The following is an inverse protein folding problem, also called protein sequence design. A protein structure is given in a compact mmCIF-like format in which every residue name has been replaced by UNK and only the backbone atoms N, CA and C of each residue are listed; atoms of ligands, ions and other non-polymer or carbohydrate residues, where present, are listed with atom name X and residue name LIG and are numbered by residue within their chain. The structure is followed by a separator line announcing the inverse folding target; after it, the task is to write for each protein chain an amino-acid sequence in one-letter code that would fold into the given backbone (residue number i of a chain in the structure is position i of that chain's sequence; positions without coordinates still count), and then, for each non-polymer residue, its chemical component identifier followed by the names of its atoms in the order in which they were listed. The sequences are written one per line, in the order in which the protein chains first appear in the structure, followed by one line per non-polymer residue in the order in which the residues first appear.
data_IF_510883437542
#
_entry.id   IF_510883437542
#
_cell.length_a   1.000
_cell.length_b   1.000
_cell.length_c   1.000
_cell.angle_alpha   90.00
_cell.angle_beta   90.00
_cell.angle_gamma   90.00
#
_symmetry.space_group_name_H-M   'P 1'
#
loop_
_entity.id
_entity.type
_entity.pdbx_description
1 polymer ?
#
# COMPACT_ATOMS: atom_id res chain seq x y z
N UNK A 1 20.71 -26.16 -16.04
CA UNK A 1 19.43 -25.61 -16.46
C UNK A 1 18.95 -24.13 -16.44
N UNK A 2 19.66 -23.43 -14.88
CA UNK A 2 19.37 -21.87 -14.81
C UNK A 2 19.67 -21.22 -15.97
N UNK A 3 21.03 -21.53 -16.35
CA UNK A 3 21.40 -20.51 -16.97
C UNK A 3 21.22 -20.76 -18.47
N UNK A 4 20.49 -21.70 -19.12
CA UNK A 4 20.09 -21.17 -20.76
C UNK A 4 18.63 -20.43 -20.38
N UNK A 5 17.84 -20.25 -19.34
CA UNK A 5 16.42 -20.02 -19.27
C UNK A 5 17.44 -18.10 -19.19
N UNK A 6 18.03 -17.60 -18.86
CA UNK A 6 18.74 -15.96 -18.46
C UNK A 6 19.11 -15.98 -19.86
N UNK A 7 20.02 -16.76 -20.79
CA UNK A 7 20.42 -16.56 -21.63
C UNK A 7 19.19 -16.25 -22.86
N UNK A 8 18.24 -16.86 -22.45
CA UNK A 8 17.12 -17.01 -23.74
C UNK A 8 15.96 -15.90 -23.52
N UNK A 9 16.35 -15.27 -22.11
CA UNK A 9 15.49 -13.88 -21.48
C UNK A 9 16.15 -12.65 -22.03
N UNK A 10 17.62 -12.57 -22.15
CA UNK A 10 18.43 -11.99 -22.63
C UNK A 10 18.21 -11.52 -24.38
N UNK A 11 18.18 -12.58 -24.75
CA UNK A 11 18.19 -12.50 -26.04
C UNK A 11 16.80 -11.53 -26.71
N UNK A 12 15.72 -12.39 -25.49
CA UNK A 12 14.11 -11.68 -26.04
C UNK A 12 14.15 -10.26 -25.62
N UNK A 13 15.05 -9.69 -24.56
CA UNK A 13 14.92 -8.33 -24.18
C UNK A 13 15.82 -7.83 -25.50
N UNK A 14 16.89 -7.98 -26.48
CA UNK A 14 17.32 -7.26 -27.21
C UNK A 14 16.58 -7.32 -28.43
N UNK A 15 15.62 -8.50 -28.51
CA UNK A 15 14.69 -8.31 -30.04
C UNK A 15 13.51 -7.61 -29.28
N UNK A 16 13.18 -7.30 -28.09
CA UNK A 16 12.01 -6.66 -27.63
C UNK A 16 12.73 -5.20 -27.72
N UNK A 17 14.18 -4.48 -27.15
CA UNK A 17 14.18 -3.75 -27.68
C UNK A 17 14.39 -2.84 -29.42
N UNK A 18 14.17 -3.80 -29.75
CA UNK A 18 14.69 -3.63 -31.64
C UNK A 18 12.94 -3.40 -32.37
N UNK A 19 12.21 -4.43 -31.61
CA UNK A 19 10.75 -4.17 -32.41
C UNK A 19 10.19 -2.94 -31.16
N UNK A 20 10.40 -2.74 -30.40
CA UNK A 20 9.87 -0.94 -29.17
C UNK A 20 10.85 -0.04 -29.28
N UNK A 21 11.88 -0.06 -30.53
CA UNK A 21 12.87 1.16 -30.54
C UNK A 21 12.44 2.75 -30.59
N UNK A 22 11.09 2.70 -31.37
CA UNK A 22 10.49 4.01 -31.68
C UNK A 22 10.23 4.57 -30.39
N UNK A 23 9.20 3.40 -29.71
CA UNK A 23 8.54 4.17 -28.78
C UNK A 23 8.88 4.20 -27.27
N UNK A 24 10.54 3.34 -27.35
CA UNK A 24 11.46 3.53 -26.52
C UNK A 24 12.05 4.73 -26.23
N UNK A 25 12.49 5.34 -27.87
CA UNK A 25 13.16 6.57 -27.59
C UNK A 25 12.33 7.46 -27.21
N UNK A 26 11.31 7.56 -27.69
CA UNK A 26 9.89 8.93 -27.26
C UNK A 26 10.12 8.67 -25.87
N UNK A 27 10.04 7.74 -25.10
CA UNK A 27 10.07 7.70 -23.59
C UNK A 27 11.24 8.47 -22.92
N UNK A 28 12.26 8.53 -23.40
CA UNK A 28 14.07 8.80 -22.99
C UNK A 28 13.45 10.13 -23.31
N UNK A 29 12.81 10.33 -24.69
CA UNK A 29 13.08 11.90 -25.47
C UNK A 29 12.12 12.72 -23.98
N UNK A 30 11.01 12.39 -23.98
CA UNK A 30 9.95 12.80 -22.86
C UNK A 30 10.97 12.98 -21.64
N UNK A 31 11.79 12.16 -21.24
CA UNK A 31 12.36 11.98 -19.85
C UNK A 31 13.42 13.55 -19.75
N UNK A 32 14.18 13.42 -21.03
CA UNK A 32 15.21 14.34 -21.50
C UNK A 32 14.75 15.77 -21.26
N UNK A 33 13.16 15.83 -21.80
CA UNK A 33 12.63 17.47 -21.87
C UNK A 33 12.10 17.45 -20.24
N UNK A 34 11.79 16.54 -19.69
CA UNK A 34 11.54 16.69 -18.51
C UNK A 34 12.84 17.39 -17.58
N UNK A 35 14.13 16.41 -17.96
CA UNK A 35 15.46 17.17 -17.02
C UNK A 35 15.73 18.50 -17.31
N UNK A 36 15.69 18.96 -18.55
CA UNK A 36 15.68 20.18 -18.92
C UNK A 36 14.88 21.27 -18.11
N UNK A 37 13.62 20.91 -18.19
CA UNK A 37 12.62 22.00 -17.53
C UNK A 37 12.61 22.08 -16.26
N UNK A 38 13.40 20.73 -15.72
CA UNK A 38 13.41 20.84 -14.18
C UNK A 38 14.73 19.91 -13.89
N UNK A 39 16.20 20.90 -14.26
CA UNK A 39 16.99 20.45 -13.51
C UNK A 39 18.14 20.45 -12.44
N UNK A 40 16.94 19.68 -11.67
CA UNK A 40 17.25 19.86 -10.26
C UNK A 40 18.05 19.36 -9.29
N UNK A 41 18.74 17.66 -10.49
CA UNK A 41 20.36 17.25 -10.24
C UNK A 41 21.14 17.92 -10.29
N UNK A 42 21.56 18.69 -11.70
CA UNK A 42 22.64 19.68 -11.69
C UNK A 42 22.43 20.97 -11.23
N UNK A 43 21.12 21.94 -10.84
CA UNK A 43 20.83 22.92 -10.22
C UNK A 43 20.04 22.59 -9.27
N UNK A 44 20.20 21.82 -7.87
CA UNK A 44 19.61 21.82 -7.06
C UNK A 44 18.95 23.41 -6.31
N UNK A 45 19.78 23.96 -6.45
CA UNK A 45 19.00 25.25 -6.01
C UNK A 45 18.04 25.82 -6.56
N UNK A 46 17.86 25.82 -7.15
CA UNK A 46 16.53 26.02 -8.46
C UNK A 46 15.29 25.76 -7.90
N UNK A 47 15.29 24.39 -6.91
CA UNK A 47 14.33 23.87 -5.83
C UNK A 47 13.65 24.97 -5.38
N UNK A 48 14.36 25.92 -4.35
CA UNK A 48 14.12 26.79 -3.41
C UNK A 48 13.31 27.97 -4.11
N UNK A 49 13.08 28.01 -5.54
CA UNK A 49 12.70 29.00 -6.02
C UNK A 49 11.27 28.63 -6.82
N UNK A 50 10.64 26.85 -6.51
CA UNK A 50 9.35 26.67 -6.95
C UNK A 50 8.24 27.40 -6.21
N UNK A 51 7.50 28.28 -6.85
CA UNK A 51 5.63 28.63 -6.07
C UNK A 51 5.10 26.92 -6.54
N UNK A 52 4.20 27.48 -5.75
CA UNK A 52 3.00 26.24 -5.46
C UNK A 52 2.54 25.76 -6.70
N UNK A 53 2.42 27.02 -7.79
CA UNK A 53 1.72 26.53 -8.74
C UNK A 53 2.58 26.02 -9.79
N UNK A 54 4.25 26.32 -9.38
CA UNK A 54 5.63 25.28 -10.28
C UNK A 54 5.65 23.75 -9.37
N UNK A 55 5.00 23.46 -8.60
CA UNK A 55 5.04 22.59 -7.96
C UNK A 55 3.77 21.64 -8.30
N UNK A 56 2.48 22.30 -8.71
CA UNK A 56 1.55 21.32 -8.80
C UNK A 56 1.64 20.88 -11.15
N UNK A 57 2.56 22.13 -11.42
CA UNK A 57 3.23 21.64 -12.81
C UNK A 57 4.30 20.72 -12.91
N UNK A 58 4.88 20.68 -12.02
CA UNK A 58 5.91 19.85 -11.83
C UNK A 58 5.38 18.38 -11.66
N UNK A 59 4.40 17.91 -10.95
CA UNK A 59 4.32 16.93 -10.72
C UNK A 59 2.71 16.86 -11.12
N UNK A 60 2.43 17.03 -12.27
CA UNK A 60 1.39 17.15 -13.89
C UNK A 60 2.42 16.27 -14.49
N UNK A 61 3.64 17.05 -14.59
CA UNK A 61 4.25 16.36 -15.81
C UNK A 61 4.93 14.80 -14.64
N UNK A 62 5.02 14.70 -13.76
CA UNK A 62 5.52 13.08 -13.28
C UNK A 62 4.18 12.41 -13.73
N UNK A 63 2.57 12.77 -13.66
CA UNK A 63 1.85 12.05 -13.27
C UNK A 63 1.89 11.71 -14.96
N UNK A 64 1.15 12.84 -15.84
CA UNK A 64 0.42 12.68 -17.20
C UNK A 64 1.60 12.76 -18.20
N UNK A 65 2.62 13.46 -18.03
CA UNK A 65 3.58 13.64 -19.59
C UNK A 65 4.48 12.83 -19.51
N UNK A 66 4.84 12.13 -18.03
CA UNK A 66 5.68 10.98 -18.03
C UNK A 66 4.95 9.80 -17.69
N UNK A 67 4.11 9.31 -18.82
CA UNK A 67 3.08 8.94 -17.98
C UNK A 67 3.34 6.77 -18.47
N UNK A 68 3.98 7.29 -19.86
CA UNK A 68 4.57 5.98 -20.22
C UNK A 68 5.72 6.01 -19.25
N UNK A 69 6.33 6.36 -19.72
CA UNK A 69 7.44 6.24 -18.86
C UNK A 69 7.48 5.26 -17.60
N UNK A 70 6.51 5.49 -16.69
CA UNK A 70 6.10 4.72 -15.55
C UNK A 70 4.43 4.68 -15.06
N UNK A 71 4.16 4.13 -15.36
CA UNK A 71 2.27 4.42 -14.74
C UNK A 71 1.96 4.52 -13.81
N UNK A 72 1.36 5.66 -13.11
CA UNK A 72 0.80 5.67 -11.31
C UNK A 72 -0.71 6.40 -11.60
N UNK A 73 -1.67 6.07 -10.72
CA UNK A 73 -2.51 6.72 -10.17
C UNK A 73 -3.03 6.36 -8.79
N UNK A 74 -2.35 8.07 -8.49
CA UNK A 74 -2.82 9.06 -7.17
C UNK A 74 -4.42 8.72 -7.37
N UNK A 75 -4.92 8.48 -7.95
CA UNK A 75 -6.32 8.08 -7.70
C UNK A 75 -7.45 9.96 -7.55
N UNK A 76 -7.12 10.70 -7.48
CA UNK A 76 -7.42 11.98 -7.59
C UNK A 76 -6.00 13.42 -7.99
N UNK A 77 -6.02 14.37 -8.20
CA UNK A 77 -5.35 15.83 -8.15
C UNK A 77 -4.91 16.14 -6.68
N UNK A 78 -5.97 15.56 -5.59
CA UNK A 78 -5.61 15.85 -4.50
C UNK A 78 -4.11 16.23 -3.80
N UNK A 79 -3.30 14.94 -4.25
CA UNK A 79 -1.88 15.54 -3.59
C UNK A 79 -1.04 15.97 -4.13
N UNK A 80 -1.47 16.70 -5.77
CA UNK A 80 -0.39 17.70 -6.63
C UNK A 80 -1.21 19.00 -5.45
N UNK A 81 -2.39 19.07 -4.81
CA UNK A 81 -2.67 20.24 -4.12
C UNK A 81 -2.60 20.35 -2.74
N UNK A 82 -2.11 19.23 -2.36
CA UNK A 82 -1.72 18.82 -0.63
C UNK A 82 -0.04 19.41 -1.11
N UNK A 83 0.81 18.65 -1.86
CA UNK A 83 2.00 19.20 -1.97
C UNK A 83 2.41 20.68 -2.94
N UNK A 84 1.26 21.22 -3.53
CA UNK A 84 1.54 22.95 -3.34
C UNK A 84 1.27 23.91 -2.28
N UNK A 85 0.00 23.34 -1.44
CA UNK A 85 0.15 23.54 0.15
C UNK A 85 0.99 23.50 0.84
N UNK A 86 1.95 21.91 1.05
CA UNK A 86 3.46 21.84 1.62
C UNK A 86 3.78 22.38 1.04
N UNK A 87 4.26 22.97 0.22
CA UNK A 87 5.48 23.52 -0.86
C UNK A 87 7.06 23.48 -0.06
N UNK A 88 7.31 23.81 1.35
CA UNK A 88 8.55 23.84 1.67
C UNK A 88 8.37 22.76 2.11
N UNK A 89 7.47 21.59 2.54
CA UNK A 89 7.62 19.85 2.90
C UNK A 89 8.20 19.58 1.70
N UNK A 90 7.59 20.20 0.36
CA UNK A 90 7.92 19.10 -0.76
C UNK A 90 9.20 19.45 -1.20
N UNK A 91 9.63 20.45 -1.59
CA UNK A 91 11.20 21.32 -1.78
C UNK A 91 12.01 20.49 -0.89
N UNK A 92 11.43 20.12 -0.15
CA UNK A 92 13.16 19.15 1.08
C UNK A 92 13.00 17.85 1.00
N UNK A 93 12.05 17.34 0.38
CA UNK A 93 11.86 15.81 0.32
C UNK A 93 12.14 15.94 -1.54
N UNK A 94 12.36 17.06 -2.48
CA UNK A 94 13.03 16.76 -3.88
C UNK A 94 14.26 17.22 -3.14
N UNK A 95 14.74 17.85 -2.69
CA UNK A 95 16.23 18.19 -2.44
C UNK A 95 16.88 16.57 -2.06
N UNK A 96 16.24 16.21 -1.28
CA UNK A 96 16.57 14.48 -0.97
C UNK A 96 16.65 13.64 -1.87
N UNK A 97 15.41 13.93 -2.70
CA UNK A 97 15.30 12.87 -3.96
C UNK A 97 16.72 13.32 -5.16
N UNK A 98 17.13 14.29 -5.19
CA UNK A 98 17.93 14.37 -6.65
C UNK A 98 19.34 14.38 -5.64
N UNK A 99 19.99 14.01 -4.31
CA UNK A 99 20.93 14.28 -3.87
C UNK A 99 21.46 13.04 -4.22
N UNK A 100 22.46 13.54 -5.04
CA UNK A 100 22.79 11.80 -5.63
C UNK A 100 23.90 11.43 -4.25
N UNK A 101 24.09 11.86 -3.41
CA UNK A 101 25.23 11.10 -2.13
C UNK A 101 24.28 10.12 -1.49
N UNK A 102 22.99 10.26 -1.46
CA UNK A 102 21.71 9.30 -0.65
C UNK A 102 21.66 8.23 -1.47
N UNK A 103 21.62 7.08 -0.60
CA UNK A 103 21.04 6.03 -0.94
C UNK A 103 19.61 5.51 -1.31
N UNK A 104 19.13 4.56 -2.43
CA UNK A 104 17.49 5.28 -3.18
C UNK A 104 16.55 4.37 -1.87
N UNK A 105 17.15 3.67 -1.20
CA UNK A 105 16.42 3.55 0.42
C UNK A 105 15.77 4.73 1.21
N UNK A 106 16.85 5.41 1.97
CA UNK A 106 16.94 6.43 2.37
C UNK A 106 16.05 7.07 1.80
N UNK A 107 16.26 7.42 0.65
CA UNK A 107 15.46 8.83 -0.63
C UNK A 107 13.92 8.24 -0.19
N UNK A 108 13.53 6.44 -0.26
CA UNK A 108 12.23 6.51 -0.19
C UNK A 108 11.77 6.27 0.74
N UNK A 109 12.33 6.45 1.90
CA UNK A 109 11.89 6.07 3.14
C UNK A 109 12.10 7.75 4.09
N UNK A 110 12.74 8.30 3.28
CA UNK A 110 12.09 9.71 3.86
C UNK A 110 10.53 10.38 3.92
N UNK A 111 10.48 11.33 5.17
CA UNK A 111 9.05 11.64 5.83
C UNK A 111 7.50 12.12 4.28
N UNK A 112 7.85 11.48 3.20
CA UNK A 112 7.00 11.64 1.90
C UNK A 112 5.50 11.92 2.43
N UNK A 113 4.86 10.69 3.68
CA UNK A 113 3.81 10.71 4.56
C UNK A 113 3.73 12.06 4.49
N UNK A 114 4.15 12.53 4.50
CA UNK A 114 3.82 14.15 5.56
C UNK A 114 2.90 15.22 4.50
N UNK A 115 2.63 14.52 3.11
CA UNK A 115 2.22 15.08 2.15
C UNK A 115 0.79 14.36 2.05
N UNK A 116 -0.25 14.55 2.07
CA UNK A 116 -1.02 13.46 1.65
C UNK A 116 -0.83 13.49 0.29
N UNK A 117 -1.56 12.04 0.15
CA UNK A 117 -1.19 10.94 -0.84
C UNK A 117 0.31 10.58 -1.71
N UNK A 118 1.04 11.04 -1.01
CA UNK A 118 2.61 10.74 -1.09
C UNK A 118 2.69 8.96 -0.05
N UNK A 119 2.10 8.57 0.78
CA UNK A 119 3.03 7.58 1.88
C UNK A 119 2.65 6.57 1.64
N UNK A 120 2.21 5.84 0.98
CA UNK A 120 1.27 4.82 0.61
C UNK A 120 2.92 3.63 0.85
N UNK A 121 2.19 3.38 -1.30
CA UNK A 121 3.54 2.37 -1.83
C UNK A 121 4.78 3.54 -1.97
N UNK A 122 4.47 4.54 -1.70
CA UNK A 122 5.41 5.80 -2.03
C UNK A 122 6.02 5.63 -3.50
N UNK A 123 4.83 5.55 -4.43
CA UNK A 123 4.78 5.20 -5.96
C UNK A 123 5.12 7.08 -6.22
N UNK A 124 5.01 8.17 -5.92
CA UNK A 124 4.98 9.41 -6.11
C UNK A 124 6.75 9.46 -6.05
N UNK A 125 7.48 8.80 -4.56
CA UNK A 125 8.83 9.28 -4.43
C UNK A 125 9.36 8.35 -5.45
N UNK A 126 9.80 7.28 -5.84
CA UNK A 126 9.98 6.66 -6.35
C UNK A 126 9.79 6.56 -7.78
N UNK A 127 8.91 7.40 -8.33
CA UNK A 127 8.77 7.88 -9.61
C UNK A 127 9.47 8.75 -9.87
N UNK A 128 9.98 10.02 -8.73
CA UNK A 128 10.71 11.20 -8.93
C UNK A 128 11.76 10.80 -8.68
N UNK A 129 12.04 9.68 -8.11
CA UNK A 129 13.72 9.29 -8.05
C UNK A 129 13.82 8.47 -9.13
N UNK A 130 13.40 8.06 -9.86
CA UNK A 130 13.50 7.38 -10.74
C UNK A 130 13.73 8.09 -12.28
N UNK A 131 12.64 9.57 -12.26
CA UNK A 131 13.50 10.71 -13.29
C UNK A 131 14.61 11.06 -13.10
N UNK A 132 15.30 11.60 -11.60
CA UNK A 132 16.62 12.05 -11.38
C UNK A 132 17.43 11.11 -11.75
N UNK A 133 17.23 9.69 -11.26
CA UNK A 133 18.44 8.67 -11.04
C UNK A 133 18.00 6.97 -12.07
N UNK A 134 17.55 7.61 -13.13
CA UNK A 134 17.34 6.36 -13.67
C UNK A 134 18.18 4.79 -14.43
N UNK A 135 20.00 5.24 -13.60
CA UNK A 135 20.82 4.54 -13.56
C UNK A 135 20.37 3.47 -12.06
N UNK A 136 19.92 4.00 -11.18
CA UNK A 136 19.34 3.52 -9.93
C UNK A 136 18.36 2.46 -9.76
N UNK A 137 17.47 2.66 -10.72
CA UNK A 137 16.37 1.75 -10.18
C UNK A 137 15.04 1.06 -11.64
N UNK A 138 14.63 0.83 -11.69
CA UNK A 138 13.57 0.36 -12.93
C UNK A 138 12.42 1.32 -12.82
N UNK A 139 11.74 1.15 -13.94
CA UNK A 139 10.71 2.01 -13.50
C UNK A 139 8.99 1.47 -13.34
N UNK A 140 9.49 0.31 -12.37
CA UNK A 140 8.50 -0.40 -11.19
C UNK A 140 8.36 -0.04 -10.23
N UNK A 141 7.25 0.86 -10.23
CA UNK A 141 6.74 1.62 -9.28
C UNK A 141 6.01 1.01 -7.87
N UNK A 142 5.37 -0.27 -8.17
CA UNK A 142 4.88 -1.08 -6.98
C UNK A 142 5.68 -1.74 -6.49
N UNK A 143 5.79 -1.92 -5.30
CA UNK A 143 6.60 -3.23 -4.53
C UNK A 143 6.09 -4.26 -5.19
N UNK A 144 4.63 -4.63 -5.05
CA UNK A 144 3.91 -5.85 -5.54
C UNK A 144 4.27 -6.26 -6.66
N UNK A 145 4.73 -5.16 -7.34
CA UNK A 145 5.13 -5.97 -9.14
C UNK A 145 6.62 -6.31 -9.22
N UNK A 146 7.35 -5.63 -8.16
CA UNK A 146 8.97 -5.67 -8.19
C UNK A 146 8.63 -7.22 -7.63
N UNK A 147 8.40 -7.72 -6.52
CA UNK A 147 8.04 -8.70 -5.84
C UNK A 147 7.72 -10.00 -6.56
N UNK A 148 6.24 -9.57 -7.76
CA UNK A 148 6.17 -10.58 -8.53
C UNK A 148 7.15 -11.05 -9.89
N UNK A 149 7.86 -10.06 -10.80
CA UNK A 149 8.93 -9.89 -11.74
C UNK A 149 10.02 -11.18 -10.77
N UNK A 150 10.35 -10.81 -9.66
CA UNK A 150 11.43 -11.43 -9.00
C UNK A 150 11.44 -12.59 -8.39
N UNK A 151 9.67 -12.97 -7.58
CA UNK A 151 9.32 -14.64 -7.88
C UNK A 151 9.04 -15.14 -9.13
N UNK A 152 9.02 -14.58 -10.44
CA UNK A 152 8.57 -15.07 -11.59
C UNK A 152 9.98 -15.67 -11.86
N UNK A 153 10.75 -14.95 -11.52
CA UNK A 153 12.16 -14.93 -12.02
C UNK A 153 12.89 -16.14 -11.81
N UNK A 154 12.36 -16.86 -10.36
CA UNK A 154 13.00 -17.08 -9.07
C UNK A 154 13.70 -16.91 -8.17
N UNK A 155 13.82 -15.49 -8.11
CA UNK A 155 14.86 -15.04 -7.16
C UNK A 155 14.24 -15.06 -5.88
N UNK A 156 15.34 -15.57 -4.61
CA UNK A 156 14.67 -15.25 -3.50
C UNK A 156 14.87 -14.51 -2.36
N UNK A 157 13.98 -13.48 -3.12
CA UNK A 157 14.15 -11.55 -1.99
C UNK A 157 14.30 -12.20 -0.69
N UNK A 158 13.46 -13.18 -0.38
CA UNK A 158 13.11 -13.49 1.16
C UNK A 158 13.73 -13.58 1.84
N UNK A 159 14.87 -14.94 1.16
CA UNK A 159 15.90 -15.05 1.48
C UNK A 159 17.31 -13.75 1.65
N UNK A 160 17.39 -13.03 0.39
CA UNK A 160 18.50 -12.14 0.56
C UNK A 160 18.13 -11.14 1.18
N UNK A 161 17.33 -10.64 1.93
CA UNK A 161 17.05 -9.60 2.62
C UNK A 161 17.84 -9.88 3.98
N UNK A 162 17.86 -10.76 4.34
CA UNK A 162 19.05 -11.43 5.94
C UNK A 162 19.91 -11.13 5.31
N UNK A 163 20.74 -11.86 3.71
CA UNK A 163 22.31 -11.54 3.38
C UNK A 163 22.27 -10.07 3.27
N UNK A 164 21.27 -9.29 3.19
CA UNK A 164 21.69 -8.05 2.72
C UNK A 164 21.35 -6.69 4.31
N UNK A 165 20.77 -7.22 4.80
CA UNK A 165 19.79 -6.17 5.87
C UNK A 165 20.11 -6.88 7.24
N UNK A 166 20.35 -7.85 7.03
CA UNK A 166 20.57 -8.71 8.76
C UNK A 166 18.80 -8.67 9.21
N UNK A 167 17.81 -8.93 8.60
CA UNK A 167 16.50 -8.56 9.12
C UNK A 167 15.56 -9.32 8.01
N UNK A 168 14.47 -9.79 8.09
CA UNK A 168 13.66 -10.74 7.72
C UNK A 168 12.84 -9.51 6.16
N UNK A 169 12.98 -10.14 5.39
CA UNK A 169 11.78 -9.19 4.12
C UNK A 169 10.72 -8.37 4.52
N UNK A 170 10.21 -8.91 5.62
CA UNK A 170 8.67 -8.21 6.42
C UNK A 170 9.09 -7.09 7.15
N UNK A 171 10.52 -7.23 7.92
CA UNK A 171 10.79 -6.38 8.45
C UNK A 171 11.74 -4.75 7.61
N UNK A 172 11.69 -5.05 6.26
CA UNK A 172 12.00 -4.13 5.66
C UNK A 172 11.37 -2.93 5.61
N UNK A 173 11.91 -1.67 5.39
CA UNK A 173 11.12 -0.39 5.00
C UNK A 173 10.63 -0.31 3.54
N UNK A 174 9.47 -0.13 2.82
CA UNK A 174 9.25 0.14 1.55
C UNK A 174 10.79 0.53 0.62
N UNK A 175 11.51 1.36 1.45
CA UNK A 175 12.70 2.01 0.41
C UNK A 175 13.51 0.59 0.44
N UNK A 176 13.94 -0.34 1.55
CA UNK A 176 14.54 -1.22 1.75
C UNK A 176 14.05 -2.49 0.43
N UNK A 177 13.03 -2.81 0.90
CA UNK A 177 12.27 -3.21 -0.48
C UNK A 177 11.96 -2.96 -1.82
N UNK A 178 12.47 -2.22 -2.27
CA UNK A 178 11.97 -1.30 -3.03
C UNK A 178 13.82 -1.66 -4.16
N UNK A 179 14.56 -1.58 -3.03
CA UNK A 179 15.75 -1.13 -3.11
C UNK A 179 16.68 -2.47 -3.89
N UNK A 180 16.67 -3.31 -2.82
CA UNK A 180 16.54 -4.43 -2.98
C UNK A 180 16.03 -5.43 -3.89
N UNK A 181 14.76 -5.42 -4.16
CA UNK A 181 14.19 -6.06 -5.27
C UNK A 181 14.91 -5.45 -6.71
N UNK A 182 15.07 -4.08 -7.03
CA UNK A 182 15.82 -3.71 -8.07
C UNK A 182 17.01 -4.24 -8.28
N UNK A 183 17.56 -4.29 -6.70
CA UNK A 183 19.26 -5.25 -7.28
C UNK A 183 18.95 -6.48 -7.65
N UNK A 184 18.43 -6.88 -7.15
CA UNK A 184 18.10 -8.37 -7.78
C UNK A 184 17.77 -8.73 -9.25
N UNK A 185 17.09 -7.89 -9.29
CA UNK A 185 16.49 -7.96 -10.94
C UNK A 185 17.76 -7.05 -11.82
N UNK A 186 18.01 -6.15 -11.32
CA UNK A 186 19.25 -5.76 -12.23
C UNK A 186 20.69 -6.61 -12.26
N UNK A 187 20.90 -7.79 -11.29
CA UNK A 187 21.48 -8.66 -11.00
C UNK A 187 21.47 -9.77 -12.07
N UNK A 188 20.07 -9.86 -12.20
CA UNK A 188 19.90 -11.15 -12.89
C UNK A 188 20.22 -10.97 -14.13
N UNK A 189 19.71 -9.83 -15.13
CA UNK A 189 20.09 -9.65 -16.47
C UNK A 189 21.68 -9.08 -16.82
N UNK A 190 22.19 -9.34 -15.59
CA UNK A 190 23.67 -8.93 -15.72
C UNK A 190 24.06 -7.56 -15.80
N UNK A 191 23.49 -6.59 -14.77
CA UNK A 191 23.59 -5.46 -14.48
C UNK A 191 24.38 -4.96 -13.27
N UNK A 192 24.72 -5.32 -12.77
CA UNK A 192 25.05 -5.20 -10.78
C UNK A 192 26.65 -4.48 -11.43
N UNK A 193 27.58 -3.94 -12.05
CA UNK A 193 28.15 -3.41 -11.86
C UNK A 193 28.14 -2.35 -13.48
N UNK A 194 27.31 -1.90 -13.87
CA UNK A 194 26.95 -1.42 -15.46
C UNK A 194 26.31 -0.27 -14.67
N UNK A 195 26.87 0.94 -15.54
CA UNK A 195 26.47 2.20 -15.51
C UNK A 195 25.41 2.33 -16.62
N UNK A 196 24.19 2.70 -15.71
CA UNK A 196 23.24 2.20 -17.06
C UNK A 196 22.66 3.47 -17.57
N UNK A 197 22.42 3.69 -18.76
CA UNK A 197 21.49 4.42 -19.38
C UNK A 197 19.90 4.24 -18.98
N UNK A 198 19.26 5.48 -18.85
CA UNK A 198 17.82 5.78 -18.70
C UNK A 198 17.11 4.85 -19.89
N UNK A 199 17.60 4.90 -20.99
CA UNK A 199 17.22 3.79 -21.79
C UNK A 199 16.99 2.20 -22.03
N UNK A 200 18.16 1.73 -21.22
CA UNK A 200 18.31 0.27 -21.13
C UNK A 200 17.22 0.09 -19.61
N UNK A 201 17.18 0.94 -18.80
CA UNK A 201 16.24 0.60 -17.31
C UNK A 201 14.79 1.04 -17.86
N UNK A 202 14.62 1.66 -18.59
CA UNK A 202 12.55 1.31 -19.12
C UNK A 202 12.87 0.88 -20.22
N UNK A 203 13.87 0.23 -21.00
CA UNK A 203 13.29 -1.04 -21.69
C UNK A 203 13.14 -2.46 -21.45
N UNK A 204 13.90 -3.00 -19.46
CA UNK A 204 14.26 -3.39 -18.76
C UNK A 204 12.73 -3.99 -18.12
N UNK A 205 12.33 -2.50 -17.48
CA UNK A 205 10.93 -2.55 -16.85
C UNK A 205 9.68 -2.72 -18.20
N UNK A 206 9.96 -1.94 -19.31
CA UNK A 206 9.01 -2.34 -19.95
C UNK A 206 8.58 -3.97 -20.17
N UNK A 207 9.86 -4.39 -20.67
CA UNK A 207 9.96 -6.07 -21.14
C UNK A 207 9.53 -6.61 -19.76
N UNK A 208 10.31 -6.67 -18.80
CA UNK A 208 9.30 -7.57 -17.57
C UNK A 208 7.54 -7.65 -17.56
N UNK A 209 6.97 -6.50 -17.98
CA UNK A 209 5.25 -5.86 -18.32
C UNK A 209 5.22 -6.58 -19.32
N UNK A 210 5.70 -7.07 -20.29
CA UNK A 210 5.31 -7.48 -21.49
C UNK A 210 5.20 -8.82 -21.69
N UNK A 211 6.46 -9.28 -21.35
CA UNK A 211 7.22 -10.86 -21.19
C UNK A 211 6.60 -11.63 -19.77
N UNK A 212 6.31 -11.48 -18.60
CA UNK A 212 6.09 -12.06 -17.43
C UNK A 212 4.95 -11.59 -17.25
N UNK A 213 4.18 -10.32 -17.76
CA UNK A 213 2.74 -9.74 -16.63
C UNK A 213 2.70 -9.23 -15.86
N UNK A 214 2.26 -8.30 -15.51
CA UNK A 214 1.71 -7.59 -14.42
C UNK A 214 1.11 -9.08 -13.38
N UNK A 215 0.87 -8.67 -12.39
CA UNK A 215 0.29 -9.50 -11.23
C UNK A 215 -0.81 -9.61 -11.67
N UNK A 216 -1.82 -10.30 -11.79
CA UNK A 216 -3.53 -11.01 -12.02
C UNK A 216 -4.07 -10.04 -10.70
N UNK A 217 -5.04 -8.38 -11.63
CA UNK A 217 -5.76 -8.26 -11.09
C UNK A 217 -6.62 -8.59 -10.13
N UNK A 218 -6.55 -8.51 -8.55
CA UNK A 218 -7.40 -9.78 -8.22
C UNK A 218 -8.69 -8.49 -8.45
N UNK A 219 -9.81 -8.98 -9.32
CA UNK A 219 -10.84 -8.49 -9.30
C UNK A 219 -11.78 -8.46 -8.26
N UNK A 220 -11.86 -7.09 -7.36
CA UNK A 220 -13.25 -7.31 -6.19
C UNK A 220 -14.32 -7.92 -7.51
N UNK A 221 -14.86 -9.05 -5.90
CA UNK A 221 -15.76 -9.60 -6.72
C UNK A 221 -16.73 -8.70 -7.15
N UNK A 222 -17.71 -8.59 -8.44
CA UNK A 222 -18.51 -8.18 -8.94
C UNK A 222 -19.65 -7.22 -7.90
N UNK A 223 -19.17 -5.47 -7.38
CA UNK A 223 -20.21 -4.74 -7.26
C UNK A 223 -21.03 -4.62 -7.79
N UNK A 224 -22.32 -5.40 -6.80
CA UNK A 224 -23.48 -5.17 -7.16
C UNK A 224 -24.10 -3.61 -7.27
N UNK A 225 -24.32 -3.01 -8.16
CA UNK A 225 -24.60 -1.48 -7.94
C UNK A 225 -26.35 -1.41 -6.89
N UNK A 226 -25.52 -1.06 -6.35
CA UNK A 226 -27.09 -0.50 -5.08
C UNK A 226 -27.22 0.73 -5.40
N UNK A 227 -28.25 0.71 -5.47
CA UNK A 227 -29.31 2.60 -5.16
C UNK A 227 -28.45 2.85 -4.19
N UNK A 228 -28.37 4.29 -4.41
CA UNK A 228 -27.26 5.59 -3.40
C UNK A 228 -28.49 5.15 -2.19
N UNK A 229 -28.02 4.63 -1.10
CA UNK A 229 -28.02 4.85 0.41
C UNK A 229 -27.22 6.40 0.79
N UNK A 230 -27.98 7.33 1.98
CA UNK A 230 -27.00 8.29 2.28
C UNK A 230 -26.05 7.79 3.50
N UNK A 231 -25.20 8.12 3.51
CA UNK A 231 -24.22 8.09 4.49
C UNK A 231 -24.30 8.63 6.12
N UNK A 232 -24.78 7.42 7.08
CA UNK A 232 -24.38 7.62 8.39
C UNK A 232 -23.70 8.09 8.95
N UNK A 233 -23.02 9.16 9.79
CA UNK A 233 -21.71 9.47 9.08
C UNK A 233 -21.29 9.87 11.02
N UNK A 234 -21.46 8.74 12.10
CA UNK A 234 -21.18 8.41 13.60
C UNK A 234 -20.34 7.27 13.70
N UNK A 235 -20.03 6.19 12.96
CA UNK A 235 -18.58 4.78 13.47
C UNK A 235 -18.59 4.59 11.89
N UNK A 236 -17.90 5.24 11.04
CA UNK A 236 -17.09 4.42 9.99
C UNK A 236 -17.74 3.54 9.43
N UNK A 237 -18.85 2.76 9.28
CA UNK A 237 -18.96 1.96 8.80
C UNK A 237 -20.92 2.80 8.19
N UNK A 238 -20.65 2.25 6.93
CA UNK A 238 -22.09 2.79 5.73
C UNK A 238 -23.08 1.57 6.07
N UNK A 239 -22.79 0.30 6.20
CA UNK A 239 -24.17 -0.69 6.50
C UNK A 239 -24.08 -1.54 7.76
N UNK A 240 -24.90 -1.93 7.91
CA UNK A 240 -25.24 -2.81 9.48
C UNK A 240 -24.42 -3.87 8.97
N UNK A 241 -24.02 -4.68 10.49
CA UNK A 241 -22.93 -5.83 9.84
C UNK A 241 -23.83 -6.99 9.52
N UNK A 242 -23.27 -7.83 8.82
CA UNK A 242 -23.70 -8.97 8.35
C UNK A 242 -23.06 -10.45 8.82
N UNK A 243 -21.68 -10.12 9.56
CA UNK A 243 -21.01 -11.12 9.79
C UNK A 243 -20.44 -10.82 11.33
N UNK A 244 -19.88 -11.98 12.36
CA UNK A 244 -19.58 -11.38 13.73
C UNK A 244 -18.58 -10.85 14.09
N UNK A 245 -17.34 -11.26 12.61
CA UNK A 245 -16.19 -10.14 12.35
C UNK A 245 -16.42 -8.66 12.41
N UNK A 246 -17.64 -8.09 11.52
CA UNK A 246 -17.71 -6.94 11.78
C UNK A 246 -18.54 -6.23 13.74
N UNK A 247 -18.92 -7.58 13.99
CA UNK A 247 -19.19 -6.96 15.58
C UNK A 247 -18.36 -6.67 16.11
N UNK A 248 -17.02 -7.76 16.23
CA UNK A 248 -16.10 -7.43 16.52
C UNK A 248 -15.41 -5.70 16.40
N UNK A 249 -15.65 -5.57 14.95
CA UNK A 249 -15.14 -4.06 14.75
C UNK A 249 -15.83 -3.04 15.35
N UNK A 250 -17.13 -3.23 15.14
CA UNK A 250 -18.33 -2.29 16.47
C UNK A 250 -18.10 -2.00 18.02
N UNK A 251 -17.83 -3.28 18.29
CA UNK A 251 -17.48 -3.18 19.80
C UNK A 251 -16.22 -2.60 20.19
N UNK A 252 -14.79 -2.74 18.99
CA UNK A 252 -13.65 -2.25 19.17
C UNK A 252 -13.58 -0.44 18.93
N UNK A 253 -14.55 -0.41 18.48
CA UNK A 253 -14.96 1.48 18.53
C UNK A 253 -15.77 2.00 20.25
N UNK A 254 -16.54 1.26 20.44
CA UNK A 254 -17.47 1.72 21.37
C UNK A 254 -17.22 0.96 23.25
N UNK A 255 -16.45 0.03 22.82
CA UNK A 255 -15.88 -0.56 24.14
C UNK A 255 -15.83 -0.16 25.36
N UNK A 256 -15.07 1.41 25.20
CA UNK A 256 -15.41 1.88 26.16
C UNK A 256 -16.41 2.91 26.93
N UNK A 257 -17.03 3.04 26.02
CA UNK A 257 -18.59 3.31 26.27
C UNK A 257 -19.57 2.64 26.70
N UNK A 258 -19.73 1.63 26.50
CA UNK A 258 -20.05 0.16 26.92
C UNK A 258 -19.63 -0.27 28.22
N UNK A 259 -18.63 0.24 28.71
CA UNK A 259 -18.40 0.07 29.88
C UNK A 259 -17.18 -1.01 29.98
N UNK A 260 -16.39 -1.10 29.26
CA UNK A 260 -15.30 -1.98 29.19
C UNK A 260 -13.72 -1.04 28.74
N UNK A 261 -12.99 -0.55 30.05
CA UNK A 261 -11.80 0.19 29.31
C UNK A 261 -10.98 -0.81 28.61
N UNK A 262 -10.81 -2.26 28.64
CA UNK A 262 -9.32 -2.71 28.02
C UNK A 262 -10.15 -3.83 27.61
N UNK A 263 -9.64 -3.82 26.87
CA UNK A 263 -9.74 -5.70 25.81
C UNK A 263 -8.34 -5.98 26.26
N UNK A 264 -8.85 -7.65 26.88
CA UNK A 264 -7.74 -8.28 27.53
C UNK A 264 -6.81 -8.95 26.11
N UNK A 265 -8.21 -9.61 25.28
CA UNK A 265 -7.56 -11.44 24.62
C UNK A 265 -8.99 -11.07 23.48
N UNK A 266 -8.81 -11.45 22.80
CA UNK A 266 -9.25 -11.75 21.41
C UNK A 266 -8.90 -12.73 21.01
N UNK A 267 -10.12 -14.01 20.51
CA UNK A 267 -9.72 -15.22 20.17
C UNK A 267 -10.89 -15.74 19.06
N UNK A 268 -10.50 -16.64 18.48
CA UNK A 268 -11.29 -17.65 17.49
C UNK A 268 -11.84 -18.84 18.02
N UNK A 269 -12.09 -18.76 19.20
CA UNK A 269 -12.57 -19.85 20.16
C UNK A 269 -13.10 -19.40 21.46
N UNK A 270 -14.47 -20.01 21.57
CA UNK A 270 -15.55 -19.45 22.41
C UNK A 270 -15.14 -19.65 24.20
N UNK A 271 -15.58 -18.63 24.47
CA UNK A 271 -15.80 -17.04 23.99
C UNK A 271 -15.13 -16.18 23.72
N UNK A 272 -15.32 -15.53 23.09
CA UNK A 272 -14.75 -14.63 21.30
C UNK A 272 -13.28 -13.64 22.18
N UNK A 273 -13.92 -13.25 23.46
CA UNK A 273 -13.29 -11.84 23.99
C UNK A 273 -13.01 -12.33 25.74
N UNK A 274 -11.96 -11.93 25.94
CA UNK A 274 -11.80 -11.11 27.53
C UNK A 274 -11.84 -9.38 27.61
N UNK A 275 -11.95 -9.04 28.22
CA UNK A 275 -12.35 -7.64 29.24
C UNK A 275 -12.34 -7.21 30.01
N UNK A 276 -11.90 -5.70 30.72
CA UNK A 276 -11.43 -5.45 31.98
C UNK A 276 -13.05 -4.50 31.68
N UNK A 277 -13.79 -4.92 33.31
CA UNK A 277 -15.33 -3.76 32.96
C UNK A 277 -14.63 -2.74 34.05
N UNK A 278 -15.33 -1.64 34.37
CA UNK A 278 -15.53 -0.40 35.14
C UNK A 278 -14.99 -0.66 36.67
N UNK A 279 -15.29 -1.82 37.50
CA UNK A 279 -15.07 -2.44 38.44
C UNK A 279 -13.86 -3.45 38.30
N UNK A 280 -13.13 -3.20 37.17
CA UNK A 280 -11.75 -3.87 37.22
C UNK A 280 -11.49 -5.48 37.35
N UNK A 281 -13.20 -6.06 36.84
CA UNK A 281 -13.29 -7.43 37.06
C UNK A 281 -13.22 -7.83 35.66
N UNK A 282 -12.19 -9.30 34.93
CA UNK A 282 -12.69 -9.49 33.44
C UNK A 282 -14.27 -10.23 33.54
N UNK A 283 -14.49 -9.81 32.83
CA UNK A 283 -15.71 -10.18 31.72
C UNK A 283 -15.91 -11.19 30.44
N UNK A 284 -16.00 -12.30 30.27
CA UNK A 284 -15.91 -12.84 29.06
C UNK A 284 -17.39 -12.09 27.92
N UNK A 285 -16.93 -12.13 26.79
CA UNK A 285 -17.75 -12.14 25.80
C UNK A 285 -17.99 -12.54 24.35
N UNK A 286 -19.34 -13.28 24.11
CA UNK A 286 -19.58 -13.55 22.79
C UNK A 286 -20.17 -13.22 21.51
N UNK A 287 -19.02 -12.63 20.37
CA UNK A 287 -20.06 -12.31 19.51
C UNK A 287 -20.86 -12.62 18.72
N UNK A 288 -22.13 -11.91 18.21
CA UNK A 288 -23.29 -12.38 17.13
C UNK A 288 -24.15 -11.82 16.69
N UNK A 289 -24.42 -12.06 15.34
CA UNK A 289 -24.91 -11.01 14.87
C UNK A 289 -26.33 -10.81 15.09
N UNK A 290 -26.93 -11.34 15.74
CA UNK A 290 -27.99 -11.33 16.47
C UNK A 290 -28.05 -12.05 17.72
N UNK A 291 -29.07 -12.32 18.73
CA UNK A 291 -28.67 -12.68 20.20
C UNK A 291 -29.28 -14.37 20.03
N UNK A 292 -30.35 -14.21 18.91
CA UNK A 292 -30.53 -15.96 18.77
C UNK A 292 -29.66 -16.81 18.28
N UNK A 293 -28.46 -15.99 17.42
CA UNK A 293 -27.85 -17.04 16.68
C UNK A 293 -26.70 -17.43 18.34
N UNK A 294 -26.55 -17.28 19.27
CA UNK A 294 -25.49 -17.70 19.90
C UNK A 294 -26.78 -18.88 20.57
N UNK A 295 -28.19 -18.87 20.97
CA UNK A 295 -28.82 -19.68 20.83
C UNK A 295 -28.47 -21.22 19.62
N UNK A 296 -28.56 -20.84 18.49
CA UNK A 296 -28.59 -21.46 17.44
C UNK A 296 -27.51 -22.31 16.64
N UNK A 297 -26.19 -21.88 17.50
CA UNK A 297 -25.20 -21.70 17.61
C UNK A 297 -24.81 -23.27 18.50
N UNK A 298 -25.58 -22.96 19.66
CA UNK A 298 -25.69 -24.24 20.89
C UNK A 298 -24.55 -23.81 22.07
N UNK A 299 -24.27 -22.72 21.91
CA UNK A 299 -23.20 -21.98 23.32
C UNK A 299 -23.84 -22.28 24.27
N UNK A 300 -23.02 -22.54 25.72
CA UNK A 300 -23.30 -23.11 27.08
C UNK A 300 -24.05 -21.50 27.54
N UNK A 301 -25.24 -21.54 28.32
CA UNK A 301 -25.55 -20.29 28.76
C UNK A 301 -24.94 -19.40 30.06
N UNK A 302 -23.93 -20.66 30.56
CA UNK A 302 -22.74 -20.18 31.68
C UNK A 302 -21.45 -19.61 31.29
N UNK A 303 -20.92 -19.73 29.63
CA UNK A 303 -19.84 -19.79 29.28
C UNK A 303 -19.35 -18.75 28.99
N UNK A 304 -20.02 -17.35 29.19
CA UNK A 304 -19.53 -15.92 29.35
C UNK A 304 -20.52 -15.21 29.79
N UNK A 305 -19.86 -13.89 30.12
CA UNK A 305 -20.36 -13.30 31.15
C UNK A 305 -21.70 -12.05 29.99
N UNK A 306 -21.47 -11.95 28.81
CA UNK A 306 -22.32 -11.00 27.92
C UNK A 306 -22.52 -11.62 26.42
N UNK A 307 -23.43 -11.59 25.61
CA UNK A 307 -23.15 -11.78 24.67
C UNK A 307 -23.41 -10.58 23.83
N UNK A 308 -22.51 -9.86 23.06
CA UNK A 308 -22.47 -8.19 22.21
C UNK A 308 -23.17 -8.88 20.56
N UNK A 309 -24.21 -7.96 20.50
CA UNK A 309 -24.74 -8.27 19.45
C UNK A 309 -25.15 -6.98 18.49
N UNK A 310 -25.14 -7.21 17.18
CA UNK A 310 -25.99 -5.74 16.71
C UNK A 310 -27.33 -5.60 17.25
N UNK A 311 -28.38 -6.57 16.97
CA UNK A 311 -29.74 -6.84 17.30
C UNK A 311 -29.97 -7.67 18.13
N UNK A 312 -30.59 -7.03 19.22
CA UNK A 312 -31.51 -8.51 19.89
C UNK A 312 -33.00 -8.82 19.45
N UNK A 313 -33.18 -9.79 18.76
CA UNK A 313 -33.68 -10.52 18.44
C UNK A 313 -35.05 -11.12 19.25
N UNK A 314 -34.48 -11.61 20.39
CA UNK A 314 -34.88 -12.46 21.39
C UNK A 314 -36.60 -11.67 21.88
N UNK A 315 -37.38 -11.74 22.19
CA UNK A 315 -38.99 -11.44 22.36
C UNK A 315 -38.79 -12.04 23.88
N UNK A 316 -38.56 -13.33 24.16
CA UNK A 316 -38.18 -13.69 25.56
C UNK A 316 -37.05 -14.19 25.85
N UNK A 317 -36.65 -13.58 26.89
CA UNK A 317 -34.97 -14.19 27.17
C UNK A 317 -35.32 -15.45 28.19
N UNK A 318 -34.31 -16.66 27.55
CA UNK A 318 -34.62 -17.90 28.68
C UNK A 318 -33.84 -17.40 30.07
N UNK A 319 -34.29 -17.94 31.14
CA UNK A 319 -33.45 -17.98 32.12
C UNK A 319 -32.26 -18.65 32.46
N UNK A 320 -31.42 -18.03 32.77
CA UNK A 320 -29.44 -18.01 33.08
C UNK A 320 -28.79 -17.46 31.38
N UNK A 321 -29.60 -16.96 30.92
CA UNK A 321 -28.73 -16.40 29.54
C UNK A 321 -27.77 -15.40 29.94
N UNK A 322 -26.27 -14.89 29.25
CA UNK A 322 -25.27 -14.00 29.75
C UNK A 322 -26.28 -12.52 29.08
N UNK A 323 -25.82 -11.50 29.80
CA UNK A 323 -26.51 -10.31 29.37
C UNK A 323 -26.17 -10.09 27.84
N UNK A 324 -26.89 -9.58 27.42
CA UNK A 324 -27.23 -9.23 25.74
C UNK A 324 -26.80 -7.51 26.00
N UNK A 325 -25.51 -7.31 25.50
CA UNK A 325 -25.32 -5.76 24.83
C UNK A 325 -25.76 -5.83 23.07
N UNK A 326 -26.99 -5.09 22.89
CA UNK A 326 -27.29 -4.37 21.22
C UNK A 326 -26.50 -3.63 21.23
N UNK A 327 -25.90 -3.12 19.87
CA UNK A 327 -24.62 -2.23 19.46
C UNK A 327 -25.62 -1.57 19.07
N UNK A 328 -26.32 -1.83 18.43
CA UNK A 328 -27.61 -0.55 17.45
C UNK A 328 -27.88 0.24 18.72
N UNK A 329 -28.60 -0.06 19.91
CA UNK A 329 -29.09 0.87 20.43
C UNK A 329 -28.41 2.21 20.86
N UNK A 330 -26.92 2.08 20.71
CA UNK A 330 -25.42 2.87 21.05
C UNK A 330 -25.12 3.70 19.32
N UNK A 331 -25.91 3.25 18.24
CA UNK A 331 -25.62 4.03 17.03
C UNK A 331 -26.70 4.73 16.48
N UNK A 332 -26.56 5.79 16.74
CA UNK A 332 -27.73 7.23 16.72
C UNK A 332 -27.60 6.85 15.06
N UNK A 333 -28.60 6.82 14.38
CA UNK A 333 -28.84 6.98 12.96
C UNK A 333 -28.98 8.86 12.26
#
# INVERSE_FOLDING_TARGET
MESSSAQALLAALERFKGEHQEALQERVRLHSEFLQRYPFREHPEKIAELSPDEISRFLYWIEHRLKDLAHMNPGSDLYRRAASTNSEAFKKLLELAVDSSMDIANKIDADWGRIRGFGGDKQVAKKILFCYSPEKMLPILSTEHLEHFTRRLGLNYVHQAYNVYGKSYEMLSTGQKCELLNRMLLTYFGYQDTELDAYTTIALGSFLYEVIGGPERRVPPARKSRERAKPVRILAALFEPEYEQEILYFFALLHRDLGFPYVVRLRSQFPDAEVVDRDRKIRTIEFEVRASDFIRHGHPKDGCDFIVCWENDLKDLPEGMPKILALKEFVRW
#
